data_IF_164394092109
#
_entry.id   IF_164394092109
#
_cell.length_a   1.000
_cell.length_b   1.000
_cell.length_c   1.000
_cell.angle_alpha   90.00
_cell.angle_beta   90.00
_cell.angle_gamma   90.00
#
_symmetry.space_group_name_H-M   'P 1'
#
loop_
_entity.id
_entity.type
_entity.pdbx_description
1 polymer ?
#
# COMPACT_ATOMS: atom_id res chain seq x y z
N UNK A 1 -47.44 37.05 -19.62
CA UNK A 1 -46.05 37.55 -18.91
C UNK A 1 -45.27 36.34 -18.77
N UNK A 2 -44.11 36.10 -18.95
CA UNK A 2 -43.20 34.90 -19.18
C UNK A 2 -42.61 34.51 -17.58
N UNK A 3 -42.39 33.78 -16.81
CA UNK A 3 -41.64 33.27 -16.04
C UNK A 3 -40.03 34.17 -15.48
N UNK A 4 -39.51 33.94 -16.74
CA UNK A 4 -38.29 35.02 -17.13
C UNK A 4 -38.49 36.11 -16.68
N UNK A 5 -39.69 36.52 -17.41
CA UNK A 5 -39.67 38.13 -17.23
C UNK A 5 -40.42 38.88 -15.60
N UNK A 6 -40.90 38.23 -15.31
CA UNK A 6 -41.16 37.91 -13.67
C UNK A 6 -40.03 38.36 -12.73
N UNK A 7 -39.38 36.60 -13.10
CA UNK A 7 -38.17 37.39 -12.69
C UNK A 7 -37.40 38.44 -12.67
N UNK A 8 -37.33 39.03 -13.76
CA UNK A 8 -36.28 40.02 -14.05
C UNK A 8 -36.55 41.36 -13.16
N UNK A 9 -38.19 41.51 -13.24
CA UNK A 9 -38.89 42.55 -12.62
C UNK A 9 -38.89 42.68 -11.15
N UNK A 10 -38.97 41.14 -10.52
CA UNK A 10 -38.63 40.62 -9.28
C UNK A 10 -37.43 41.22 -8.91
N UNK A 11 -36.15 40.91 -9.51
CA UNK A 11 -35.01 41.17 -8.81
C UNK A 11 -34.57 43.28 -9.12
N UNK A 12 -35.13 43.68 -9.68
CA UNK A 12 -35.18 45.62 -9.41
C UNK A 12 -35.81 46.30 -8.29
N UNK A 13 -36.68 44.98 -8.02
CA UNK A 13 -36.88 45.49 -6.56
C UNK A 13 -36.41 45.02 -5.03
N UNK A 14 -35.63 44.38 -5.13
CA UNK A 14 -34.99 43.59 -4.01
C UNK A 14 -33.72 44.37 -4.16
N UNK A 15 -33.36 45.08 -3.03
CA UNK A 15 -31.91 45.33 -2.75
C UNK A 15 -30.57 44.52 -2.24
N UNK A 16 -31.10 43.17 -1.35
CA UNK A 16 -30.13 42.14 -1.15
C UNK A 16 -31.17 40.94 -0.13
N UNK A 17 -30.63 39.96 -0.59
CA UNK A 17 -31.36 39.05 0.20
C UNK A 17 -29.93 38.46 1.15
N UNK A 18 -30.25 38.20 2.88
CA UNK A 18 -29.29 37.73 3.37
C UNK A 18 -29.71 36.21 4.01
N UNK A 19 -28.68 35.41 4.54
CA UNK A 19 -29.03 34.49 5.11
C UNK A 19 -28.72 34.67 6.61
N UNK A 20 -30.23 34.18 7.25
CA UNK A 20 -29.97 34.91 9.28
C UNK A 20 -29.64 33.20 9.58
N UNK A 21 -28.75 33.36 10.46
CA UNK A 21 -28.31 32.55 11.38
C UNK A 21 -29.40 31.58 12.11
N UNK A 22 -29.79 30.31 12.05
CA UNK A 22 -30.65 29.44 12.41
C UNK A 22 -30.11 27.80 13.12
N UNK A 23 -30.75 27.97 14.81
CA UNK A 23 -30.11 26.65 15.59
C UNK A 23 -30.41 25.61 14.85
N UNK A 24 -31.24 25.21 14.40
CA UNK A 24 -31.85 24.29 13.45
C UNK A 24 -31.18 23.95 11.97
N UNK A 25 -30.10 23.34 12.11
CA UNK A 25 -29.84 23.18 10.51
C UNK A 25 -30.68 22.58 9.39
N UNK A 26 -31.50 22.28 9.75
CA UNK A 26 -32.58 21.88 8.77
C UNK A 26 -33.32 23.22 8.25
N UNK A 27 -33.42 24.07 9.11
CA UNK A 27 -33.90 25.16 8.93
C UNK A 27 -33.10 26.46 8.21
N UNK A 28 -33.45 27.27 7.23
CA UNK A 28 -32.86 28.22 6.65
C UNK A 28 -34.15 29.02 6.87
N UNK A 29 -33.25 30.92 7.11
CA UNK A 29 -34.04 31.82 7.30
C UNK A 29 -33.46 32.98 6.59
N UNK A 30 -34.31 33.72 5.63
CA UNK A 30 -33.79 34.47 4.62
C UNK A 30 -34.82 35.94 4.78
N UNK A 31 -33.48 36.81 5.25
CA UNK A 31 -34.11 38.05 4.90
C UNK A 31 -34.00 39.17 3.48
N UNK A 32 -35.09 39.39 2.97
CA UNK A 32 -35.26 40.16 1.90
C UNK A 32 -35.56 41.90 1.90
N UNK A 33 -34.15 42.49 1.60
CA UNK A 33 -34.35 43.89 2.02
C UNK A 33 -34.89 44.66 0.64
N UNK A 34 -35.89 45.48 0.40
CA UNK A 34 -36.55 46.00 -0.46
C UNK A 34 -35.51 47.27 -0.84
N UNK A 35 -35.76 48.08 -1.87
CA UNK A 35 -35.06 49.43 -2.31
C UNK A 35 -36.12 50.46 -1.78
N UNK A 36 -37.19 50.14 -1.35
CA UNK A 36 -38.15 51.01 -0.69
C UNK A 36 -37.78 50.82 0.84
N UNK A 37 -36.69 50.46 1.30
CA UNK A 37 -36.72 49.93 2.53
C UNK A 37 -37.33 49.10 3.63
N UNK A 38 -38.24 48.68 3.07
CA UNK A 38 -38.85 47.64 3.76
C UNK A 38 -38.14 46.53 3.82
N UNK A 39 -38.65 44.85 4.69
CA UNK A 39 -37.81 44.08 5.19
C UNK A 39 -38.70 42.99 4.97
N UNK A 40 -38.42 41.76 4.67
CA UNK A 40 -39.70 40.70 4.70
C UNK A 40 -38.65 39.60 5.44
N UNK A 41 -39.27 38.55 6.13
CA UNK A 41 -38.31 37.20 6.38
C UNK A 41 -39.29 35.81 6.03
N UNK A 42 -38.52 35.06 5.33
CA UNK A 42 -38.82 33.64 4.96
C UNK A 42 -38.78 32.88 5.40
N UNK A 43 -39.05 32.05 6.22
CA UNK A 43 -38.44 30.81 6.88
C UNK A 43 -38.83 29.58 5.97
N UNK A 44 -38.07 28.63 5.86
CA UNK A 44 -37.82 27.26 4.63
C UNK A 44 -37.41 26.39 5.64
N UNK A 45 -37.75 25.01 5.21
CA UNK A 45 -37.16 24.00 5.58
C UNK A 45 -35.76 23.63 4.77
N UNK A 46 -34.63 23.69 5.08
CA UNK A 46 -33.85 22.72 3.78
C UNK A 46 -34.21 21.47 3.39
N UNK A 47 -34.05 21.24 1.78
CA UNK A 47 -34.13 19.81 1.75
C UNK A 47 -33.39 19.12 2.26
N UNK A 48 -33.26 17.50 2.52
CA UNK A 48 -32.80 16.66 3.12
C UNK A 48 -31.43 16.45 2.52
N UNK A 49 -30.09 16.61 3.11
CA UNK A 49 -28.98 16.41 2.76
C UNK A 49 -28.83 14.90 1.90
N UNK A 50 -28.07 14.95 0.73
CA UNK A 50 -27.40 13.61 -0.04
C UNK A 50 -27.28 12.06 1.22
N UNK A 51 -26.49 12.67 2.23
CA UNK A 51 -26.28 11.43 3.02
C UNK A 51 -27.59 11.31 3.80
N UNK A 52 -28.16 12.21 4.49
CA UNK A 52 -29.20 11.77 5.20
C UNK A 52 -30.54 11.12 4.28
N UNK A 53 -30.66 11.39 3.30
CA UNK A 53 -31.41 10.82 1.88
C UNK A 53 -31.30 9.07 1.73
N UNK A 54 -29.73 9.10 1.81
CA UNK A 54 -29.10 8.05 1.47
C UNK A 54 -28.58 7.26 2.48
N UNK A 55 -29.19 7.79 4.06
CA UNK A 55 -29.04 6.75 5.17
C UNK A 55 -30.26 5.48 4.93
N UNK A 56 -29.37 3.85 5.37
CA UNK A 56 -30.37 3.31 5.61
C UNK A 56 -31.00 3.32 6.47
N UNK A 57 -32.93 3.04 6.49
CA UNK A 57 -33.84 2.98 7.34
C UNK A 57 -33.43 2.06 8.33
N UNK A 58 -33.48 2.39 9.83
CA UNK A 58 -33.54 2.10 10.79
C UNK A 58 -34.27 0.34 11.09
N UNK A 59 -35.28 0.17 10.74
CA UNK A 59 -35.50 -1.48 10.73
C UNK A 59 -35.12 -2.06 9.21
N UNK A 60 -34.28 -1.74 8.65
CA UNK A 60 -33.84 -2.49 7.51
C UNK A 60 -32.29 -3.23 8.29
N UNK A 61 -31.69 -1.81 8.93
CA UNK A 61 -30.84 -1.87 9.65
C UNK A 61 -30.76 -3.45 10.80
N UNK A 62 -32.27 -3.10 11.53
CA UNK A 62 -32.23 -3.75 12.37
C UNK A 62 -32.41 -5.63 11.89
N UNK A 63 -33.35 -5.49 11.42
CA UNK A 63 -33.10 -6.88 10.68
C UNK A 63 -31.91 -7.46 9.79
N UNK A 64 -31.02 -6.86 9.15
CA UNK A 64 -29.91 -6.93 8.80
C UNK A 64 -28.56 -7.58 9.63
N UNK A 65 -29.11 -6.82 10.92
CA UNK A 65 -28.23 -6.68 12.16
C UNK A 65 -28.52 -8.43 12.88
N UNK A 66 -30.36 -8.79 12.80
CA UNK A 66 -30.37 -9.76 13.24
C UNK A 66 -30.32 -11.08 12.35
N UNK A 67 -30.39 -10.95 10.98
CA UNK A 67 -30.46 -11.94 10.34
C UNK A 67 -28.96 -12.43 9.34
N UNK A 68 -28.39 -11.54 9.62
CA UNK A 68 -27.02 -11.83 9.31
C UNK A 68 -25.74 -12.28 9.71
N UNK A 69 -25.90 -12.65 11.26
CA UNK A 69 -24.88 -13.27 11.82
C UNK A 69 -25.64 -15.28 11.96
N UNK A 70 -26.45 -15.36 10.95
CA UNK A 70 -26.67 -16.54 10.98
C UNK A 70 -27.36 -17.44 9.59
N UNK A 71 -27.68 -16.34 8.74
CA UNK A 71 -27.84 -16.43 7.33
C UNK A 71 -26.75 -15.86 6.70
N UNK A 72 -27.29 -16.31 5.23
CA UNK A 72 -26.24 -15.84 3.94
C UNK A 72 -26.89 -14.39 3.35
N UNK A 73 -25.73 -13.80 3.04
CA UNK A 73 -26.55 -12.17 2.52
C UNK A 73 -27.53 -12.80 1.45
N UNK A 74 -27.89 -13.33 1.00
CA UNK A 74 -28.58 -13.67 -0.43
C UNK A 74 -29.96 -13.68 0.88
N UNK A 75 -29.56 -14.50 1.96
CA UNK A 75 -31.52 -14.99 2.53
C UNK A 75 -31.93 -13.42 3.09
N UNK A 76 -30.81 -13.08 3.54
CA UNK A 76 -30.81 -11.21 4.31
C UNK A 76 -31.38 -10.28 2.91
N UNK A 77 -31.46 -10.70 1.75
CA UNK A 77 -32.13 -9.59 1.08
C UNK A 77 -33.60 -10.44 0.93
N UNK A 78 -33.88 -11.69 0.28
CA UNK A 78 -34.60 -12.04 0.31
C UNK A 78 -35.76 -11.99 1.61
N UNK A 79 -35.20 -11.65 2.72
CA UNK A 79 -35.77 -11.27 4.11
C UNK A 79 -36.70 -9.84 4.06
N UNK A 80 -35.28 -9.08 3.60
CA UNK A 80 -35.65 -7.56 3.27
C UNK A 80 -36.96 -7.62 2.52
N UNK A 81 -37.07 -8.12 1.26
CA UNK A 81 -37.75 -8.09 0.00
C UNK A 81 -39.43 -8.47 0.85
N UNK A 82 -39.25 -9.59 1.62
CA UNK A 82 -40.70 -9.97 2.23
C UNK A 82 -41.27 -9.05 2.76
N UNK A 83 -40.19 -8.42 4.01
CA UNK A 83 -40.72 -7.59 4.86
C UNK A 83 -40.70 -6.00 4.30
N UNK A 84 -40.98 -5.87 2.93
CA UNK A 84 -41.35 -4.71 1.97
C UNK A 84 -40.33 -3.57 2.07
N UNK A 85 -38.98 -3.75 2.86
CA UNK A 85 -37.93 -2.53 2.98
C UNK A 85 -37.10 -2.25 2.10
N UNK A 86 -36.57 -1.22 2.00
CA UNK A 86 -36.06 -0.71 0.65
C UNK A 86 -34.91 -0.01 1.27
N UNK A 87 -33.84 0.91 0.43
CA UNK A 87 -32.84 1.55 1.23
C UNK A 87 -33.42 2.83 0.92
N UNK A 88 -32.24 3.77 1.85
CA UNK A 88 -32.98 5.02 1.67
C UNK A 88 -32.81 5.87 0.54
N UNK A 89 -32.73 5.40 -1.07
CA UNK A 89 -32.60 5.65 -1.88
C UNK A 89 -34.28 5.27 -2.91
N UNK A 90 -35.04 4.58 -1.69
CA UNK A 90 -36.03 3.73 -2.27
C UNK A 90 -35.53 2.42 -3.43
N UNK A 91 -34.27 1.88 -4.02
CA UNK A 91 -34.28 1.11 -4.33
C UNK A 91 -34.17 -0.39 -3.64
N UNK A 92 -34.65 -1.78 -3.99
CA UNK A 92 -34.27 -3.01 -3.50
C UNK A 92 -33.27 -2.97 -3.29
N UNK A 93 -32.98 -3.64 -1.59
CA UNK A 93 -31.51 -4.23 -1.68
C UNK A 93 -31.38 -6.08 -2.43
N UNK A 94 -29.98 -5.37 -2.80
CA UNK A 94 -29.10 -6.68 -3.25
C UNK A 94 -28.07 -6.74 -2.45
N UNK A 95 -27.19 -7.74 -2.71
CA UNK A 95 -25.82 -8.56 -1.68
C UNK A 95 -24.75 -7.77 -1.59
N UNK A 96 -24.75 -6.63 -2.44
CA UNK A 96 -23.54 -5.31 -2.51
C UNK A 96 -23.91 -4.41 -1.23
N UNK A 97 -25.83 -4.15 -1.12
CA UNK A 97 -26.01 -3.26 -0.07
C UNK A 97 -26.30 -4.21 0.69
N UNK A 98 -26.44 -4.92 1.40
CA UNK A 98 -26.26 -5.66 2.60
C UNK A 98 -25.23 -5.90 2.98
N UNK A 99 -24.03 -6.10 2.10
CA UNK A 99 -22.42 -5.96 2.27
C UNK A 99 -22.30 -4.64 3.27
N UNK A 100 -22.53 -3.71 2.71
CA UNK A 100 -22.13 -2.17 2.64
C UNK A 100 -22.69 -1.71 4.19
N UNK A 101 -24.15 -1.87 4.04
CA UNK A 101 -24.77 -1.88 5.38
C UNK A 101 -24.30 -2.54 6.83
N UNK A 102 -23.31 -3.58 6.34
CA UNK A 102 -22.62 -4.71 7.76
C UNK A 102 -21.39 -3.80 7.94
N UNK A 103 -20.49 -3.73 7.06
CA UNK A 103 -19.16 -2.85 7.19
C UNK A 103 -19.62 -1.58 7.74
N UNK A 104 -20.62 -0.43 7.11
CA UNK A 104 -20.56 0.65 7.70
C UNK A 104 -21.37 1.08 8.99
N UNK A 105 -21.88 -0.39 9.37
CA UNK A 105 -22.81 -0.27 10.81
C UNK A 105 -21.59 -1.32 11.75
N UNK A 106 -20.68 -1.83 11.46
CA UNK A 106 -20.03 -2.78 12.16
C UNK A 106 -21.22 -4.34 12.45
N UNK A 107 -21.97 -4.66 11.57
CA UNK A 107 -22.55 -5.73 11.56
C UNK A 107 -22.17 -6.60 10.66
N UNK A 108 -21.93 -7.84 12.01
CA UNK A 108 -20.78 -9.35 11.68
C UNK A 108 -21.68 -9.70 10.58
N UNK A 109 -20.84 -10.58 9.58
CA UNK A 109 -21.40 -11.42 8.80
C UNK A 109 -21.39 -12.80 8.97
N UNK A 110 -22.19 -13.54 8.87
CA UNK A 110 -22.01 -15.03 8.78
C UNK A 110 -20.59 -15.58 9.34
N UNK A 111 -20.13 -16.11 10.05
CA UNK A 111 -19.13 -16.95 10.35
C UNK A 111 -18.83 -17.71 9.26
N UNK A 112 -17.88 -17.74 8.23
CA UNK A 112 -17.37 -19.31 7.20
C UNK A 112 -16.30 -20.29 8.20
N UNK A 113 -16.34 -20.28 9.44
CA UNK A 113 -15.33 -21.31 10.12
C UNK A 113 -16.85 -22.02 10.77
N UNK A 114 -16.37 -23.25 10.68
CA UNK A 114 -16.74 -24.13 11.45
C UNK A 114 -16.40 -24.32 12.70
N UNK A 115 -17.13 -24.72 14.38
CA UNK A 115 -16.71 -24.62 15.32
C UNK A 115 -14.74 -25.11 15.71
N UNK A 116 -14.56 -25.95 15.15
CA UNK A 116 -13.31 -26.68 15.06
C UNK A 116 -12.18 -25.83 13.95
N UNK A 117 -12.56 -24.89 12.93
CA UNK A 117 -11.95 -24.23 12.13
C UNK A 117 -11.50 -22.53 12.84
N UNK A 118 -10.74 -21.73 12.30
CA UNK A 118 -9.65 -20.57 12.82
C UNK A 118 -9.48 -20.11 11.59
N UNK A 119 -8.97 -18.89 11.48
CA UNK A 119 -8.69 -17.87 9.99
C UNK A 119 -7.34 -17.79 10.10
N UNK A 120 -6.45 -17.73 9.59
CA UNK A 120 -4.70 -17.22 9.39
C UNK A 120 -4.69 -16.41 10.63
N UNK A 121 -4.98 -15.42 10.40
CA UNK A 121 -4.31 -14.32 11.49
C UNK A 121 -4.70 -15.00 13.21
N UNK A 122 -5.60 -15.62 13.43
CA UNK A 122 -5.76 -16.25 14.59
C UNK A 122 -4.90 -17.74 14.59
N UNK A 123 -4.48 -18.32 13.94
CA UNK A 123 -3.62 -19.23 13.46
C UNK A 123 -2.04 -18.79 13.36
N UNK A 124 -1.68 -17.50 13.36
CA UNK A 124 -0.67 -17.05 13.22
C UNK A 124 -0.08 -16.27 14.89
N UNK A 125 -1.04 -15.94 14.95
CA UNK A 125 -1.09 -15.52 16.94
C UNK A 125 -1.09 -16.75 17.57
N UNK A 126 -2.03 -17.30 17.56
CA UNK A 126 -2.10 -19.04 18.40
C UNK A 126 -0.06 -19.39 18.34
N UNK A 127 0.60 -19.72 17.27
CA UNK A 127 1.79 -19.99 17.14
C UNK A 127 3.05 -18.88 16.71
N UNK A 128 2.32 -17.70 17.15
CA UNK A 128 3.61 -16.25 17.29
C UNK A 128 4.45 -16.38 16.01
N UNK A 129 3.81 -16.78 14.94
CA UNK A 129 4.48 -16.46 13.67
C UNK A 129 3.55 -15.56 12.66
N UNK A 130 4.79 -14.99 11.48
CA UNK A 130 3.54 -14.04 10.36
C UNK A 130 2.72 -14.70 10.05
N UNK A 131 1.52 -14.52 9.58
CA UNK A 131 0.66 -14.69 8.63
C UNK A 131 0.64 -15.08 6.98
N UNK A 132 2.21 -14.62 6.71
CA UNK A 132 2.50 -15.24 5.37
C UNK A 132 3.45 -16.55 5.69
N UNK A 133 4.07 -16.76 6.81
CA UNK A 133 4.22 -18.12 7.30
C UNK A 133 3.38 -19.22 7.20
N UNK A 134 1.66 -18.80 7.43
CA UNK A 134 0.80 -19.69 8.00
C UNK A 134 0.48 -19.99 6.43
N UNK A 135 0.48 -18.65 5.26
CA UNK A 135 0.38 -19.07 3.79
C UNK A 135 0.65 -19.93 3.00
N UNK A 136 2.16 -19.79 3.41
CA UNK A 136 2.93 -20.62 2.91
C UNK A 136 2.75 -22.06 3.31
N UNK A 137 2.59 -22.56 4.70
CA UNK A 137 2.57 -23.85 4.84
C UNK A 137 0.89 -24.34 4.32
N UNK A 138 0.27 -23.56 4.55
CA UNK A 138 -0.99 -24.12 4.01
C UNK A 138 -0.81 -23.38 1.71
N UNK A 139 -0.28 -23.28 1.36
CA UNK A 139 0.07 -23.35 -0.04
C UNK A 139 0.90 -24.50 -0.29
N UNK A 140 1.58 -25.06 0.73
CA UNK A 140 2.89 -26.23 0.21
C UNK A 140 2.39 -27.38 1.19
N UNK A 141 1.36 -27.77 1.48
CA UNK A 141 0.60 -28.67 1.80
C UNK A 141 1.04 -29.21 3.34
N UNK A 142 1.47 -28.03 3.91
CA UNK A 142 2.40 -28.09 5.52
C UNK A 142 1.08 -27.95 6.18
N UNK A 143 0.25 -27.39 6.17
CA UNK A 143 -0.72 -27.12 7.36
C UNK A 143 -2.12 -27.69 6.60
N UNK A 144 -2.89 -28.58 6.82
CA UNK A 144 -3.94 -28.35 6.19
C UNK A 144 -5.30 -27.17 6.70
N UNK A 145 -5.88 -26.99 5.07
CA UNK A 145 -6.57 -26.12 5.29
C UNK A 145 -8.12 -26.35 4.03
N UNK A 146 -9.07 -25.75 3.90
CA UNK A 146 -10.30 -25.72 2.92
C UNK A 146 -10.23 -23.85 2.68
N UNK A 147 -10.32 -23.65 1.51
CA UNK A 147 -11.42 -22.54 1.37
C UNK A 147 -12.53 -22.12 1.39
N UNK A 148 -13.10 -20.90 2.00
CA UNK A 148 -14.64 -20.68 1.96
C UNK A 148 -14.84 -20.38 0.86
N UNK A 149 -16.09 -20.10 0.22
CA UNK A 149 -16.68 -20.00 -1.18
C UNK A 149 -15.98 -17.99 -1.68
N UNK A 150 -15.12 -17.45 -0.75
CA UNK A 150 -14.62 -16.37 -0.69
C UNK A 150 -13.16 -16.36 -1.05
N UNK A 151 -12.54 -17.73 -1.21
CA UNK A 151 -11.36 -18.06 -0.96
C UNK A 151 -10.76 -17.78 0.22
N UNK A 152 -11.19 -17.91 1.29
CA UNK A 152 -10.17 -17.07 2.74
C UNK A 152 -9.97 -18.40 2.97
N UNK A 153 -9.24 -19.03 3.49
CA UNK A 153 -8.40 -20.56 4.24
C UNK A 153 -9.34 -20.17 5.62
N UNK A 154 -10.14 -21.43 5.97
CA UNK A 154 -10.67 -22.26 7.03
C UNK A 154 -9.38 -23.11 7.76
N UNK A 155 -8.66 -23.16 8.54
CA UNK A 155 -7.81 -23.92 9.10
C UNK A 155 -8.45 -24.57 10.00
N UNK A 156 -8.82 -25.77 10.26
CA UNK A 156 -9.05 -27.13 11.70
C UNK A 156 -8.15 -27.27 12.14
N UNK A 157 -8.47 -26.38 13.00
CA UNK A 157 -7.61 -26.44 14.74
C UNK A 157 -7.99 -27.18 15.57
N UNK A 158 -6.63 -27.79 16.13
CA UNK A 158 -7.01 -28.74 16.75
C UNK A 158 -5.41 -29.19 17.71
N UNK A 159 -5.41 -29.27 19.28
CA UNK A 159 -4.26 -29.53 19.88
C UNK A 159 -3.03 -30.00 18.91
N UNK A 160 -3.66 -31.00 18.47
CA UNK A 160 -2.80 -32.07 17.65
C UNK A 160 -1.74 -31.58 16.37
N UNK A 161 -3.08 -30.54 15.68
CA UNK A 161 -2.71 -29.68 15.11
C UNK A 161 -1.59 -28.62 15.23
N UNK A 162 -1.96 -27.77 15.98
CA UNK A 162 -1.03 -26.52 17.38
C UNK A 162 0.35 -27.50 17.47
N UNK A 163 0.65 -28.86 18.20
CA UNK A 163 1.44 -29.27 18.40
C UNK A 163 2.61 -29.58 17.08
N UNK A 164 2.05 -30.31 16.15
CA UNK A 164 3.00 -30.41 14.98
C UNK A 164 3.26 -29.21 14.58
N UNK A 165 2.39 -27.88 14.42
CA UNK A 165 2.71 -26.82 14.32
C UNK A 165 4.32 -26.14 14.59
N UNK A 166 3.72 -26.71 16.20
CA UNK A 166 5.06 -25.72 17.06
C UNK A 166 6.42 -26.77 17.02
N UNK A 167 6.61 -27.83 16.58
CA UNK A 167 7.25 -29.01 16.39
C UNK A 167 8.13 -28.46 15.01
N UNK A 168 7.25 -28.36 13.89
CA UNK A 168 7.63 -27.74 12.78
C UNK A 168 8.20 -26.13 12.99
N UNK A 169 7.82 -25.58 13.81
CA UNK A 169 8.54 -24.03 14.33
C UNK A 169 10.02 -24.30 14.62
N UNK A 170 9.99 -25.17 15.96
CA UNK A 170 11.88 -25.90 16.34
C UNK A 170 12.47 -26.74 15.13
N UNK A 171 11.56 -27.66 14.44
CA UNK A 171 12.89 -28.04 12.98
C UNK A 171 13.06 -26.83 12.21
N UNK A 172 12.52 -25.49 12.20
CA UNK A 172 12.70 -24.91 10.71
C UNK A 172 13.61 -23.02 11.55
N UNK A 173 14.65 -23.48 11.28
CA UNK A 173 15.58 -22.13 11.90
C UNK A 173 15.42 -20.62 10.83
N UNK A 174 13.96 -20.83 10.05
CA UNK A 174 13.85 -19.62 8.73
C UNK A 174 12.59 -18.93 8.90
N UNK A 175 12.01 -19.34 10.09
CA UNK A 175 10.25 -19.17 10.31
C UNK A 175 10.43 -17.20 11.09
N UNK A 176 10.41 -16.04 10.93
CA UNK A 176 10.22 -15.01 11.57
C UNK A 176 9.43 -15.41 12.80
N UNK A 177 9.58 -14.72 13.77
CA UNK A 177 8.40 -14.83 14.63
C UNK A 177 7.85 -13.42 14.45
N UNK A 178 6.59 -13.24 15.06
CA UNK A 178 5.59 -12.39 15.04
C UNK A 178 6.62 -11.28 16.48
N UNK A 179 6.39 -9.87 15.63
CA UNK A 179 7.09 -8.62 16.71
C UNK A 179 6.29 -9.10 17.90
N UNK A 180 7.66 -8.93 19.23
CA UNK A 180 6.87 -8.88 20.22
C UNK A 180 8.45 -8.48 20.89
N UNK A 181 8.16 -7.59 21.75
CA UNK A 181 9.55 -7.14 22.64
C UNK A 181 10.11 -8.43 22.84
N UNK A 182 11.55 -8.42 22.57
CA UNK A 182 12.80 -9.19 22.27
C UNK A 182 12.30 -9.82 24.12
N UNK A 183 13.28 -11.14 24.03
CA UNK A 183 13.08 -12.16 25.65
C UNK A 183 13.69 -11.50 26.79
N UNK A 184 15.21 -11.59 25.83
CA UNK A 184 16.39 -11.00 26.72
C UNK A 184 17.47 -10.03 26.04
N UNK A 185 17.03 -8.44 25.72
CA UNK A 185 17.87 -7.76 25.76
C UNK A 185 18.89 -7.22 26.58
N UNK A 186 19.86 -7.22 26.57
CA UNK A 186 20.85 -6.20 27.19
C UNK A 186 20.89 -4.67 27.61
N UNK A 187 20.92 -4.30 28.47
CA UNK A 187 21.10 -2.94 28.82
C UNK A 187 22.18 -2.06 27.33
N UNK A 188 21.56 -1.40 27.26
CA UNK A 188 22.02 -0.35 25.85
C UNK A 188 21.27 -0.94 24.40
N UNK A 189 21.40 -2.34 24.43
CA UNK A 189 20.35 -2.99 23.00
C UNK A 189 19.02 -2.29 22.60
N UNK A 190 19.33 -2.38 21.23
CA UNK A 190 17.56 -1.88 20.53
C UNK A 190 17.31 -2.92 19.59
N UNK A 191 16.16 -2.76 19.44
CA UNK A 191 14.82 -3.99 18.21
C UNK A 191 15.65 -2.93 16.91
N UNK A 192 15.36 -3.09 15.73
CA UNK A 192 15.37 -3.25 14.50
C UNK A 192 14.40 -2.02 14.18
N UNK A 193 13.45 -2.51 15.09
CA UNK A 193 12.33 -1.28 15.09
C UNK A 193 12.55 -0.04 15.50
N UNK A 194 12.77 -0.04 17.33
CA UNK A 194 13.10 0.76 17.55
C UNK A 194 14.58 1.75 16.78
N UNK A 195 15.28 1.09 16.31
CA UNK A 195 16.17 1.82 15.71
C UNK A 195 16.07 2.39 14.51
N UNK A 196 15.19 1.82 13.69
CA UNK A 196 14.54 2.25 12.46
C UNK A 196 13.36 3.59 12.75
N UNK A 197 12.64 3.49 14.09
CA UNK A 197 11.78 4.88 14.37
C UNK A 197 12.44 5.65 14.92
N UNK A 198 13.88 5.49 15.62
CA UNK A 198 14.88 6.67 15.88
C UNK A 198 15.71 7.35 14.44
N UNK A 199 15.86 7.10 13.63
CA UNK A 199 16.46 7.02 12.51
C UNK A 199 15.65 7.99 11.47
N UNK A 200 14.53 7.40 11.81
CA UNK A 200 13.32 7.78 11.00
C UNK A 200 13.15 6.81 9.68
N UNK A 201 14.02 5.83 9.03
CA UNK A 201 14.27 5.01 8.30
C UNK A 201 13.13 3.73 8.73
N UNK A 202 12.60 3.04 7.22
CA UNK A 202 12.17 1.62 7.05
C UNK A 202 12.93 0.82 7.67
N UNK A 203 12.39 -0.07 8.10
CA UNK A 203 13.52 -1.39 8.58
C UNK A 203 13.97 -2.37 7.92
N UNK A 204 13.35 -2.65 6.61
CA UNK A 204 14.55 -3.43 5.80
C UNK A 204 15.74 -2.64 5.64
N UNK A 205 15.80 -1.19 5.72
CA UNK A 205 17.08 -0.34 5.41
C UNK A 205 18.31 -0.89 6.89
N UNK A 206 17.94 -0.98 8.20
CA UNK A 206 18.56 -1.33 8.99
C UNK A 206 18.94 -3.43 8.65
N UNK A 207 17.83 -4.02 8.11
CA UNK A 207 18.32 -5.11 7.92
C UNK A 207 19.26 -5.62 6.65
N UNK A 208 19.18 -4.38 5.96
CA UNK A 208 20.38 -4.29 4.54
C UNK A 208 21.34 -4.22 5.30
N UNK A 209 21.58 -3.52 6.07
CA UNK A 209 23.29 -2.72 7.10
C UNK A 209 23.66 -3.69 7.84
N UNK A 210 22.55 -4.41 8.35
CA UNK A 210 23.46 -5.58 9.42
C UNK A 210 23.78 -6.73 8.50
N UNK A 211 23.00 -6.75 7.18
CA UNK A 211 22.86 -8.35 6.13
C UNK A 211 24.76 -7.55 6.19
N UNK A 212 24.80 -6.79 5.47
CA UNK A 212 26.21 -5.67 4.57
C UNK A 212 27.38 -5.90 5.89
N UNK A 213 27.42 -6.30 7.11
CA UNK A 213 28.03 -6.13 8.15
C UNK A 213 28.67 -5.26 8.60
N UNK A 214 27.99 -4.05 8.18
CA UNK A 214 27.83 -2.26 9.00
C UNK A 214 27.46 -1.91 10.47
N UNK A 215 26.47 -2.41 10.34
CA UNK A 215 25.55 -2.46 11.67
C UNK A 215 25.92 -3.47 12.47
N UNK A 216 26.87 -3.66 13.62
CA UNK A 216 26.76 -4.46 14.42
C UNK A 216 25.31 -4.99 15.06
N UNK A 217 25.21 -6.25 15.16
CA UNK A 217 23.17 -7.06 15.40
C UNK A 217 24.15 -8.50 15.82
N UNK A 218 23.43 -9.04 17.23
CA UNK A 218 23.05 -10.14 17.76
C UNK A 218 22.15 -10.45 17.32
N UNK A 219 21.78 -11.67 17.38
CA UNK A 219 20.92 -12.66 17.52
C UNK A 219 20.24 -13.05 19.00
N UNK A 220 19.04 -12.78 19.60
CA UNK A 220 18.79 -13.34 20.70
C UNK A 220 18.57 -14.94 20.83
N UNK A 221 18.55 -15.19 22.14
CA UNK A 221 17.79 -16.52 22.02
C UNK A 221 16.59 -17.09 21.26
N UNK A 222 15.82 -16.21 20.74
CA UNK A 222 14.51 -16.63 20.41
C UNK A 222 14.68 -16.15 18.87
N UNK A 223 16.02 -15.30 18.42
CA UNK A 223 16.14 -15.44 16.93
C UNK A 223 16.43 -14.01 16.26
N UNK A 224 16.20 -13.34 17.10
CA UNK A 224 15.75 -11.68 16.93
C UNK A 224 16.85 -10.83 16.87
N UNK A 225 16.93 -9.77 16.25
CA UNK A 225 18.24 -9.27 16.40
C UNK A 225 18.31 -8.00 17.07
N UNK A 226 19.17 -8.06 18.26
CA UNK A 226 19.40 -6.86 19.04
C UNK A 226 20.94 -6.02 18.77
N UNK A 227 20.57 -4.77 18.14
CA UNK A 227 21.86 -4.03 17.91
C UNK A 227 22.12 -2.85 19.47
N UNK A 228 23.08 -3.42 19.11
CA UNK A 228 24.15 -2.58 20.03
C UNK A 228 23.68 -1.01 20.15
N UNK A 229 23.34 -0.35 20.49
CA UNK A 229 22.35 0.69 20.61
C UNK A 229 23.53 1.81 21.29
N UNK A 230 24.59 2.70 20.95
CA UNK A 230 25.26 3.90 21.46
C UNK A 230 25.21 4.94 20.39
N UNK A 231 26.02 6.25 20.66
CA UNK A 231 25.75 7.54 20.22
C UNK A 231 26.82 7.43 18.96
N UNK A 232 27.69 6.55 19.00
CA UNK A 232 28.49 6.50 18.17
C UNK A 232 28.06 5.87 16.83
N UNK A 233 27.49 4.60 17.10
CA UNK A 233 26.59 4.20 16.12
C UNK A 233 25.34 4.75 15.79
N UNK A 234 24.29 5.42 16.19
CA UNK A 234 23.57 6.56 15.76
C UNK A 234 23.70 7.31 14.75
N UNK A 235 25.33 8.23 15.21
CA UNK A 235 25.77 8.95 14.29
C UNK A 235 26.28 8.85 13.29
N UNK A 236 26.97 7.87 13.22
CA UNK A 236 27.58 6.84 11.66
C UNK A 236 26.13 6.62 10.99
N UNK A 237 25.04 5.79 11.63
CA UNK A 237 23.79 5.62 10.68
C UNK A 237 23.33 6.70 10.04
N UNK A 238 23.34 8.03 10.97
CA UNK A 238 22.37 8.98 11.07
C UNK A 238 23.81 9.90 9.27
N UNK A 239 24.86 9.83 9.53
CA UNK A 239 26.18 10.17 8.62
C UNK A 239 25.57 9.39 7.30
N UNK A 240 25.32 7.97 7.03
CA UNK A 240 25.31 7.38 6.37
C UNK A 240 23.58 7.61 5.82
N UNK A 241 22.57 8.22 6.12
CA UNK A 241 21.08 8.67 5.93
C UNK A 241 21.26 9.94 4.79
N UNK A 242 22.28 10.74 5.67
CA UNK A 242 22.29 12.35 4.87
C UNK A 242 23.85 12.17 3.71
N UNK A 243 24.61 11.31 3.91
CA UNK A 243 25.20 11.19 2.35
C UNK A 243 25.16 9.69 1.80
N UNK A 244 24.07 9.08 1.44
CA UNK A 244 23.93 7.89 1.01
C UNK A 244 25.03 7.58 0.09
N UNK A 245 25.77 8.37 -0.74
CA UNK A 245 26.85 8.23 -1.49
C UNK A 245 28.47 7.82 -1.09
N UNK A 246 28.47 7.87 0.25
CA UNK A 246 29.13 6.70 1.02
C UNK A 246 28.24 5.45 1.24
N UNK A 247 27.45 5.54 1.03
CA UNK A 247 26.57 3.89 0.92
C UNK A 247 26.70 3.25 -0.61
N UNK A 248 27.11 3.97 -1.71
CA UNK A 248 27.05 3.65 -2.98
C UNK A 248 29.20 3.69 -3.10
N UNK A 249 28.96 2.52 -3.74
CA UNK A 249 30.24 2.13 -3.88
C UNK A 249 30.68 3.16 -4.91
N UNK A 250 31.92 4.21 -4.67
CA UNK A 250 32.49 5.19 -6.20
C UNK A 250 32.31 4.32 -7.07
N UNK A 251 31.61 4.88 -8.48
CA UNK A 251 31.64 4.27 -10.04
C UNK A 251 31.50 2.60 -9.91
N UNK A 252 31.49 2.16 -10.98
CA UNK A 252 31.19 0.90 -11.48
C UNK A 252 32.47 -0.02 -11.03
N UNK A 253 32.78 -0.58 -9.38
CA UNK A 253 33.86 -1.18 -9.08
C UNK A 253 33.78 -2.75 -9.90
N UNK A 254 34.18 -2.94 -10.46
CA UNK A 254 35.10 -4.28 -11.01
C UNK A 254 34.74 -5.29 -10.49
N UNK A 255 34.27 -6.62 -10.42
CA UNK A 255 34.79 -7.90 -9.97
C UNK A 255 36.27 -7.66 -9.54
N UNK A 256 36.64 -7.44 -7.86
CA UNK A 256 37.89 -8.00 -7.49
C UNK A 256 38.37 -8.87 -9.07
N UNK A 257 39.69 -8.45 -9.15
CA UNK A 257 40.69 -9.13 -10.32
C UNK A 257 40.77 -10.88 -9.94
N UNK A 258 41.45 -11.43 -8.45
CA UNK A 258 41.17 -12.36 -7.90
C UNK A 258 39.86 -13.15 -7.77
N UNK A 259 38.99 -12.64 -8.19
CA UNK A 259 37.41 -13.32 -8.35
C UNK A 259 36.68 -13.23 -8.90
N UNK A 260 37.17 -13.16 -10.34
CA UNK A 260 36.31 -12.82 -11.58
C UNK A 260 37.17 -13.76 -12.64
N UNK A 261 35.79 -15.20 -13.08
CA UNK A 261 36.46 -16.14 -13.71
C UNK A 261 36.41 -15.72 -15.13
N UNK A 262 37.23 -15.76 -16.02
CA UNK A 262 37.43 -15.47 -17.09
C UNK A 262 35.77 -15.12 -18.23
N UNK A 263 35.15 -14.21 -18.43
CA UNK A 263 33.48 -14.31 -18.71
C UNK A 263 32.75 -13.58 -17.81
N UNK A 264 33.13 -13.39 -16.68
CA UNK A 264 31.87 -13.00 -15.80
C UNK A 264 32.14 -11.63 -15.85
N UNK A 265 30.93 -11.17 -15.51
CA UNK A 265 30.68 -9.49 -15.26
C UNK A 265 29.84 -9.47 -14.46
N UNK A 266 30.18 -8.24 -13.41
CA UNK A 266 29.18 -7.61 -12.23
C UNK A 266 27.29 -6.92 -13.35
N UNK A 267 26.58 -6.58 -12.72
CA UNK A 267 25.53 -6.18 -12.28
C UNK A 267 25.26 -5.14 -12.99
N UNK A 268 25.98 -3.99 -12.48
CA UNK A 268 25.98 -2.13 -13.49
C UNK A 268 27.34 -2.96 -14.52
N UNK A 269 28.00 -3.62 -14.53
CA UNK A 269 28.74 -4.14 -16.14
C UNK A 269 27.61 -4.32 -16.96
N UNK A 270 27.06 -5.41 -16.79
CA UNK A 270 26.08 -5.85 -17.63
C UNK A 270 24.65 -4.79 -17.79
N UNK A 271 24.24 -4.12 -17.02
CA UNK A 271 23.53 -2.89 -17.29
C UNK A 271 24.08 -1.81 -18.18
N UNK A 272 25.38 -1.36 -17.93
CA UNK A 272 26.13 -0.64 -19.10
C UNK A 272 25.95 -1.30 -20.19
N UNK A 273 26.24 -2.34 -20.74
CA UNK A 273 26.13 -3.05 -21.80
C UNK A 273 25.13 -3.19 -22.73
N UNK A 274 23.77 -3.80 -21.91
CA UNK A 274 22.61 -3.91 -22.58
C UNK A 274 21.86 -2.19 -22.67
N UNK A 275 22.55 -1.37 -22.47
CA UNK A 275 22.14 0.24 -22.18
C UNK A 275 20.43 -0.11 -21.07
N UNK A 276 20.46 -0.60 -20.16
CA UNK A 276 19.24 -0.84 -19.46
C UNK A 276 19.65 -0.49 -18.01
N UNK A 277 18.63 -0.01 -17.03
CA UNK A 277 19.04 0.45 -15.53
C UNK A 277 19.37 -0.86 -15.35
N UNK A 278 20.29 -1.20 -13.79
CA UNK A 278 20.45 -2.16 -13.35
C UNK A 278 19.52 -3.20 -12.42
N UNK A 279 18.38 -2.45 -12.44
CA UNK A 279 16.80 -3.14 -11.84
C UNK A 279 16.40 -3.81 -12.72
N UNK A 280 16.91 -4.28 -14.33
CA UNK A 280 16.41 -4.91 -15.37
C UNK A 280 16.98 -6.15 -14.81
N UNK A 281 18.56 -5.84 -15.21
CA UNK A 281 19.43 -6.87 -14.65
C UNK A 281 18.98 -8.03 -13.63
N UNK A 282 18.41 -7.49 -12.62
CA UNK A 282 18.39 -7.83 -11.17
C UNK A 282 17.08 -8.41 -11.22
N UNK A 283 15.63 -8.08 -12.07
CA UNK A 283 14.67 -8.47 -12.95
C UNK A 283 15.13 -10.16 -13.23
N UNK A 284 15.76 -10.02 -14.09
CA UNK A 284 16.15 -11.29 -14.92
C UNK A 284 17.04 -12.40 -14.39
N UNK A 285 17.54 -11.87 -13.23
CA UNK A 285 18.30 -12.95 -12.40
C UNK A 285 17.39 -13.62 -11.23
N UNK A 286 16.14 -12.52 -11.26
CA UNK A 286 15.49 -13.01 -10.04
C UNK A 286 14.54 -14.08 -10.53
N UNK A 287 13.95 -13.83 -12.21
CA UNK A 287 13.38 -14.90 -13.02
C UNK A 287 13.67 -16.31 -13.23
N UNK A 288 14.78 -15.97 -13.46
CA UNK A 288 16.02 -17.04 -13.72
C UNK A 288 16.16 -17.23 -15.55
N UNK A 289 16.05 -15.97 -15.83
CA UNK A 289 16.28 -15.99 -17.21
C UNK A 289 18.26 -15.64 -17.49
N UNK A 290 18.49 -15.19 -15.94
CA UNK A 290 19.83 -15.02 -16.07
C UNK A 290 20.80 -15.73 -14.99
N UNK A 291 21.11 -16.69 -15.21
CA UNK A 291 22.51 -17.24 -14.64
C UNK A 291 23.45 -16.46 -13.45
N UNK A 292 22.75 -16.30 -12.28
CA UNK A 292 24.02 -15.27 -11.42
C UNK A 292 24.48 -15.79 -10.19
N UNK A 293 25.97 -16.13 -9.74
CA UNK A 293 26.07 -16.73 -8.69
C UNK A 293 26.83 -15.81 -7.58
N UNK A 294 26.62 -15.77 -6.52
CA UNK A 294 27.74 -15.19 -5.37
C UNK A 294 28.84 -15.67 -5.41
N UNK A 295 29.73 -14.80 -5.63
CA UNK A 295 31.38 -14.99 -5.28
C UNK A 295 31.48 -14.84 -3.82
N UNK A 296 32.94 -15.60 -3.50
CA UNK A 296 33.09 -15.54 -1.98
C UNK A 296 33.47 -14.03 -1.21
N UNK A 297 33.46 -13.32 -2.08
CA UNK A 297 33.48 -11.74 -1.67
C UNK A 297 32.15 -11.41 -1.52
N UNK A 298 31.01 -11.99 -1.55
CA UNK A 298 29.63 -11.87 -1.41
C UNK A 298 29.11 -10.74 -2.40
N UNK A 299 29.46 -10.92 -3.75
CA UNK A 299 28.96 -9.99 -4.80
C UNK A 299 28.46 -11.03 -5.26
N UNK A 300 27.68 -10.26 -6.63
CA UNK A 300 26.92 -11.31 -7.59
C UNK A 300 28.03 -10.86 -9.13
N UNK A 301 28.32 -12.48 -9.70
CA UNK A 301 28.90 -12.90 -11.01
C UNK A 301 27.90 -12.90 -11.90
N UNK A 302 28.00 -12.61 -13.26
CA UNK A 302 26.88 -12.78 -13.93
C UNK A 302 28.09 -13.72 -15.26
N UNK A 303 27.80 -15.17 -15.37
CA UNK A 303 28.58 -15.73 -16.70
C UNK A 303 27.88 -14.93 -18.01
N UNK A 304 29.18 -14.15 -18.72
CA UNK A 304 27.90 -13.59 -19.77
C UNK A 304 28.62 -13.75 -21.22
N UNK A 305 28.46 -14.04 -22.15
CA UNK A 305 28.94 -14.46 -23.41
C UNK A 305 27.80 -13.50 -24.19
N UNK A 306 28.20 -13.83 -25.97
CA UNK A 306 27.36 -12.82 -27.20
C UNK A 306 25.75 -13.69 -27.28
N UNK A 307 25.91 -14.72 -26.66
CA UNK A 307 24.26 -15.48 -27.06
C UNK A 307 23.35 -15.07 -25.85
N UNK A 308 23.89 -14.71 -24.53
CA UNK A 308 23.10 -14.12 -23.33
C UNK A 308 23.00 -13.00 -23.66
N UNK A 309 23.52 -12.15 -24.31
CA UNK A 309 23.53 -10.77 -24.38
C UNK A 309 22.54 -10.53 -25.48
N UNK A 310 22.27 -11.04 -26.76
CA UNK A 310 21.88 -11.46 -27.90
C UNK A 310 20.24 -11.84 -27.46
N UNK A 311 20.32 -13.05 -26.27
CA UNK A 311 18.74 -13.20 -26.32
C UNK A 311 18.43 -12.15 -25.05
N UNK A 312 19.31 -11.22 -24.20
CA UNK A 312 18.65 -10.86 -22.88
C UNK A 312 18.16 -9.16 -24.32
N UNK A 313 18.97 -8.62 -25.33
CA UNK A 313 18.42 -8.03 -26.36
C UNK A 313 17.18 -7.67 -26.88
N UNK A 314 17.09 -9.51 -27.10
CA UNK A 314 15.82 -9.48 -28.00
C UNK A 314 14.54 -9.37 -27.35
N UNK A 315 14.93 -10.00 -25.65
CA UNK A 315 13.60 -9.95 -25.20
C UNK A 315 13.07 -8.84 -24.77
N UNK A 316 14.06 -7.75 -24.00
CA UNK A 316 13.85 -6.26 -23.79
C UNK A 316 13.17 -5.48 -25.12
N UNK A 317 13.21 -5.91 -25.99
CA UNK A 317 12.75 -5.21 -27.43
C UNK A 317 11.63 -5.59 -27.38
N UNK A 318 11.08 -6.67 -26.84
CA UNK A 318 9.25 -6.83 -26.85
C UNK A 318 8.21 -6.39 -26.18
N UNK A 319 7.40 -4.80 -27.07
CA UNK A 319 6.85 -4.26 -26.52
C UNK A 319 5.74 -5.29 -25.91
N UNK A 320 4.99 -4.36 -24.57
CA UNK A 320 4.05 -4.94 -24.39
C UNK A 320 3.93 -4.87 -22.52
N UNK A 321 5.22 -3.98 -21.79
CA UNK A 321 4.97 -4.23 -20.43
C UNK A 321 5.62 -2.91 -19.91
N UNK A 322 5.07 -2.32 -18.87
CA UNK A 322 5.40 -0.90 -18.21
C UNK A 322 6.30 -1.22 -17.03
N UNK A 323 6.85 -2.59 -16.89
CA UNK A 323 7.71 -2.84 -15.95
C UNK A 323 9.31 -3.33 -16.44
N UNK A 324 9.95 -4.12 -15.60
CA UNK A 324 11.66 -3.90 -15.56
C UNK A 324 11.97 -4.48 -16.74
N UNK A 325 10.96 -5.30 -17.78
CA UNK A 325 11.25 -5.90 -18.95
C UNK A 325 10.83 -5.00 -20.62
N UNK A 326 10.38 -3.90 -20.09
CA UNK A 326 9.76 -3.37 -21.57
C UNK A 326 10.75 -1.89 -21.78
N UNK A 327 10.70 -1.32 -22.68
CA UNK A 327 11.14 0.02 -23.38
C UNK A 327 11.64 0.65 -21.94
N UNK A 328 10.88 0.75 -21.32
CA UNK A 328 10.67 2.02 -19.84
C UNK A 328 11.85 1.53 -19.12
N UNK A 329 12.55 0.62 -19.25
CA UNK A 329 13.67 -0.15 -18.58
C UNK A 329 14.99 0.47 -18.88
N UNK A 330 15.19 1.28 -20.37
CA UNK A 330 16.32 1.67 -20.97
C UNK A 330 16.55 3.01 -20.11
N UNK A 331 17.46 3.28 -20.52
CA UNK A 331 18.25 5.24 -19.59
C UNK A 331 17.02 6.07 -21.13
N UNK A 332 16.61 7.38 -20.25
CA UNK A 332 16.27 8.24 -21.12
C UNK A 332 17.00 8.84 -22.25
N UNK A 333 16.73 8.91 -23.44
CA UNK A 333 17.83 9.79 -24.07
C UNK A 333 18.25 11.38 -23.54
N UNK A 334 19.88 11.33 -23.81
CA UNK A 334 20.42 12.53 -23.38
C UNK A 334 20.24 13.94 -23.56
N UNK A 335 19.31 14.36 -24.77
CA UNK A 335 18.46 14.99 -24.97
C UNK A 335 17.07 15.35 -23.83
N UNK A 336 16.20 14.05 -23.60
CA UNK A 336 15.14 14.60 -22.61
C UNK A 336 15.91 14.88 -21.36
N UNK A 337 16.66 13.87 -20.98
CA UNK A 337 17.79 14.48 -19.58
C UNK A 337 17.86 15.86 -19.28
N UNK A 338 18.74 16.37 -20.74
CA UNK A 338 18.80 17.92 -21.06
C UNK A 338 17.47 18.89 -20.31
N UNK A 339 16.18 18.23 -21.23
CA UNK A 339 15.23 19.02 -20.34
C UNK A 339 14.70 19.26 -19.30
N UNK A 340 15.75 18.01 -18.21
CA UNK A 340 15.13 17.92 -17.35
C UNK A 340 13.92 16.72 -16.61
N UNK A 341 13.78 15.96 -17.55
CA UNK A 341 12.26 14.51 -17.61
C UNK A 341 13.32 13.75 -16.74
N UNK A 342 12.02 13.27 -16.03
CA UNK A 342 12.74 11.86 -15.08
C UNK A 342 12.65 11.14 -15.74
N UNK A 343 12.72 9.79 -15.92
CA UNK A 343 12.29 8.16 -16.13
C UNK A 343 11.17 8.19 -14.62
N UNK A 344 10.48 7.44 -15.06
CA UNK A 344 9.50 6.79 -13.55
C UNK A 344 9.93 6.05 -12.21
N UNK A 345 11.52 5.98 -12.77
CA UNK A 345 12.22 5.01 -11.87
C UNK A 345 12.71 5.75 -10.88
N UNK A 346 13.56 7.31 -11.89
CA UNK A 346 13.97 8.42 -11.00
C UNK A 346 13.10 8.69 -9.60
N UNK A 347 11.85 9.09 -10.47
CA UNK A 347 11.08 9.95 -9.76
C UNK A 347 10.31 8.40 -8.83
N UNK A 348 10.33 7.49 -8.71
CA UNK A 348 9.98 6.13 -7.66
C UNK A 348 11.01 6.60 -6.63
N UNK A 349 12.48 6.78 -7.22
CA UNK A 349 13.64 6.61 -6.17
C UNK A 349 13.37 7.77 -5.35
N UNK A 350 13.20 9.33 -6.27
CA UNK A 350 12.98 10.32 -5.41
C UNK A 350 12.22 10.46 -4.33
N UNK A 351 10.95 9.81 -4.96
CA UNK A 351 10.04 10.11 -3.13
C UNK A 351 10.15 9.07 -2.41
N UNK A 352 10.49 8.41 -2.89
CA UNK A 352 10.58 6.79 -1.91
C UNK A 352 9.63 6.00 -2.30
N UNK A 353 8.58 6.02 -2.99
CA UNK A 353 7.89 4.54 -3.63
C UNK A 353 7.94 3.74 -4.67
N UNK A 354 6.63 2.73 -4.86
CA UNK A 354 7.24 1.71 -5.60
C UNK A 354 7.09 2.20 -7.20
N UNK A 355 7.79 1.78 -7.58
CA UNK A 355 7.48 2.33 -9.16
C UNK A 355 5.79 1.69 -9.41
N UNK A 356 5.14 1.01 -9.68
CA UNK A 356 4.20 0.76 -9.78
C UNK A 356 3.26 1.71 -9.20
N UNK A 357 3.61 2.63 -8.31
CA UNK A 357 2.47 3.42 -7.72
C UNK A 357 2.79 5.08 -8.88
N UNK A 358 3.74 4.78 -9.26
CA UNK A 358 3.80 6.12 -10.10
C UNK A 358 3.09 5.80 -11.35
N UNK A 359 3.21 4.33 -12.20
CA UNK A 359 2.62 4.35 -13.32
C UNK A 359 1.37 4.06 -12.77
N UNK A 360 0.75 3.95 -11.94
CA UNK A 360 -0.66 4.30 -11.56
C UNK A 360 -1.53 5.42 -11.73
N UNK A 361 -0.58 6.56 -11.07
CA UNK A 361 -0.66 8.30 -11.56
C UNK A 361 -0.89 8.06 -12.71
N UNK A 362 -0.03 8.15 -13.64
CA UNK A 362 0.25 8.17 -15.17
C UNK A 362 -1.02 7.85 -15.80
N UNK A 363 -1.48 6.13 -15.28
CA UNK A 363 -2.93 5.53 -16.32
C UNK A 363 -3.69 6.14 -15.50
N UNK A 364 -3.53 6.63 -14.41
CA UNK A 364 -4.96 7.60 -13.87
C UNK A 364 -5.39 9.13 -14.67
N UNK A 365 -4.58 9.86 -15.39
CA UNK A 365 -4.15 10.72 -15.61
C UNK A 365 -4.00 11.96 -14.56
N UNK A 366 -3.09 11.51 -13.31
CA UNK A 366 -3.04 12.17 -12.03
C UNK A 366 -1.39 13.03 -12.19
N UNK A 367 -0.59 11.95 -13.14
CA UNK A 367 0.62 12.93 -13.31
C UNK A 367 0.72 12.80 -14.55
N UNK A 368 1.02 14.01 -14.94
CA UNK A 368 1.39 14.16 -16.81
C UNK A 368 2.96 13.63 -16.54
N UNK A 369 3.02 12.55 -17.89
CA UNK A 369 3.99 12.12 -18.36
C UNK A 369 4.06 12.12 -20.01
N UNK A 370 5.38 13.08 -20.19
CA UNK A 370 5.63 12.74 -22.15
C UNK A 370 5.53 10.62 -22.67
N UNK A 371 5.21 10.64 -23.58
CA UNK A 371 5.34 9.55 -24.32
C UNK A 371 5.91 9.72 -25.56
N UNK A 372 7.62 9.23 -25.63
CA UNK A 372 8.01 9.26 -26.91
C UNK A 372 7.51 8.28 -28.29
N UNK A 373 7.93 8.21 -29.05
CA UNK A 373 7.82 8.22 -29.93
C UNK A 373 7.99 6.65 -30.33
N UNK A 374 9.15 6.09 -29.37
CA UNK A 374 10.25 4.76 -29.25
C UNK A 374 8.97 4.35 -27.69
N UNK A 375 7.57 4.56 -27.61
CA UNK A 375 7.14 4.23 -26.90
C UNK A 375 7.49 4.40 -24.57
N UNK A 376 8.76 5.20 -24.89
CA UNK A 376 9.09 5.14 -23.21
C UNK A 376 8.36 6.59 -23.22
N UNK A 377 7.99 5.96 -21.34
CA UNK A 377 7.75 6.73 -20.72
C UNK A 377 9.10 8.38 -19.84
N UNK A 378 8.64 9.70 -20.22
CA UNK A 378 9.43 10.70 -19.11
C UNK A 378 8.40 11.75 -18.34
N UNK A 379 9.06 12.08 -17.57
CA UNK A 379 7.72 12.94 -16.28
C UNK A 379 8.56 14.39 -16.29
N UNK A 380 8.08 15.08 -17.19
CA UNK A 380 8.89 16.64 -17.08
C UNK A 380 9.03 17.43 -15.46
N UNK A 381 10.17 17.35 -14.66
CA UNK A 381 10.04 17.46 -13.37
C UNK A 381 9.88 19.13 -13.20
N UNK A 382 8.72 19.65 -13.72
CA UNK A 382 8.45 21.02 -13.53
C UNK A 382 7.75 21.13 -12.10
N UNK A 383 7.88 22.33 -11.10
CA UNK A 383 7.25 22.41 -9.89
C UNK A 383 6.15 21.64 -10.03
N UNK A 384 4.75 22.18 -10.68
CA UNK A 384 3.57 21.96 -10.67
C UNK A 384 3.80 20.14 -10.72
N UNK A 385 4.27 19.57 -11.06
CA UNK A 385 4.63 18.45 -11.29
C UNK A 385 5.53 17.49 -10.22
N UNK A 386 6.44 18.49 -9.45
CA UNK A 386 6.71 17.59 -7.89
C UNK A 386 5.72 18.00 -7.11
N UNK A 387 5.19 18.82 -6.83
CA UNK A 387 3.64 19.40 -5.78
C UNK A 387 2.69 18.21 -5.90
N UNK A 388 2.29 17.26 -7.41
CA UNK A 388 1.51 16.55 -7.82
C UNK A 388 2.26 15.45 -7.03
N UNK A 389 3.40 14.77 -7.54
CA UNK A 389 4.49 13.54 -6.80
C UNK A 389 4.08 13.57 -5.67
N UNK A 390 4.77 15.25 -4.95
CA UNK A 390 4.81 14.61 -3.40
C UNK A 390 3.71 14.39 -2.89
N UNK A 391 2.20 15.44 -3.13
CA UNK A 391 0.74 14.91 -2.57
C UNK A 391 0.55 13.78 -2.88
N UNK A 392 0.78 12.83 -3.96
CA UNK A 392 0.59 11.67 -4.40
C UNK A 392 1.32 10.68 -3.41
N UNK A 393 2.76 10.88 -3.38
CA UNK A 393 3.28 10.17 -2.77
C UNK A 393 2.76 10.16 -1.18
N UNK A 394 2.73 11.58 -0.82
CA UNK A 394 2.19 11.11 0.62
C UNK A 394 0.83 10.40 0.85
N UNK A 395 0.06 10.60 0.02
CA UNK A 395 -1.52 9.45 0.05
C UNK A 395 -1.11 8.66 0.12
N UNK A 396 -0.19 7.69 -0.61
CA UNK A 396 0.30 6.40 -1.00
C UNK A 396 0.92 6.25 0.19
N UNK A 397 1.73 6.70 0.87
CA UNK A 397 2.65 6.20 2.37
C UNK A 397 1.33 6.70 3.64
N UNK A 398 0.08 7.41 3.45
CA UNK A 398 -0.56 7.62 4.32
C UNK A 398 -1.62 5.89 4.49
N UNK A 399 -1.54 5.61 3.04
CA UNK A 399 -2.86 4.17 3.19
C UNK A 399 -1.62 3.17 3.52
N UNK A 400 -0.47 3.07 4.08
CA UNK A 400 0.19 2.08 4.74
C UNK A 400 0.31 2.82 5.99
N UNK A 401 0.29 3.98 6.52
CA UNK A 401 0.17 4.47 8.03
C UNK A 401 -1.24 4.72 9.33
N UNK A 402 -2.29 4.30 8.59
CA UNK A 402 -3.45 3.89 9.38
C UNK A 402 -4.08 2.66 8.87
N UNK A 403 -4.22 2.18 9.88
CA UNK A 403 -5.06 1.22 10.17
C UNK A 403 -4.20 0.88 11.58
N UNK A 404 -4.13 1.70 12.56
CA UNK A 404 -4.14 1.59 14.20
C UNK A 404 -5.58 2.34 14.60
N UNK A 405 -6.40 1.46 15.57
CA UNK A 405 -7.51 1.90 15.90
C UNK A 405 -7.36 2.74 16.67
N UNK A 406 -7.52 3.81 17.22
CA UNK A 406 -6.84 4.69 17.97
C UNK A 406 -8.34 4.80 19.38
N UNK A 407 -8.57 3.41 19.94
CA UNK A 407 -9.16 3.37 20.73
C UNK A 407 -9.08 4.63 22.26
N UNK A 408 -10.06 5.66 21.97
CA UNK A 408 -10.25 6.75 22.81
C UNK A 408 -10.49 6.05 23.74
N UNK A 409 -10.15 5.67 25.03
CA UNK A 409 -10.80 5.20 26.28
C UNK A 409 -11.57 6.47 27.12
N UNK A 410 -13.16 6.37 27.26
CA UNK A 410 -13.68 7.05 27.79
C UNK A 410 -13.63 6.38 29.63
N UNK A 411 -13.47 7.59 30.21
CA UNK A 411 -13.59 7.61 31.57
C UNK A 411 -14.07 6.44 31.88
N UNK A 412 -13.01 6.26 33.46
CA UNK A 412 -13.74 5.92 34.95
C UNK A 412 -12.98 6.96 36.14
#
# INVERSE_FOLDING_TARGET
TKDRDRKRLLRTLIADVTLLPEQARARARIGVRWHTGATDELALTRPATSPEVRRTPAAARELIATLRPEHSDEQVVVALAEAGLTTGTGRRYDVAAVKWVGHTYKIPARSPFRDDEINVNRAAQILGITANAVYYWLTHDRLTGRKDSSGRWCIPWNPQVEAACREQIGASGHLTPRPGPPAQARPGEVTVQQAAARLGVVEHALYYWIRCRRLPARKDPSGRWCIPWNPQVEAGCRDWITHPEQFAPTGPRPLPVDSARDGEISIPQAAARLGVLDAAVRYQIRVGHLCAHRTPAGRIAIPWNDEVEAALRAHLARRGHPGPTGLGSHALPQETQARGELSVQQVAARLGVRQGAVYYWIARGRLDAVRADDGRLSIPWTSDNEAICLQLAARTVKSHVKTTALTAGGAV
#
